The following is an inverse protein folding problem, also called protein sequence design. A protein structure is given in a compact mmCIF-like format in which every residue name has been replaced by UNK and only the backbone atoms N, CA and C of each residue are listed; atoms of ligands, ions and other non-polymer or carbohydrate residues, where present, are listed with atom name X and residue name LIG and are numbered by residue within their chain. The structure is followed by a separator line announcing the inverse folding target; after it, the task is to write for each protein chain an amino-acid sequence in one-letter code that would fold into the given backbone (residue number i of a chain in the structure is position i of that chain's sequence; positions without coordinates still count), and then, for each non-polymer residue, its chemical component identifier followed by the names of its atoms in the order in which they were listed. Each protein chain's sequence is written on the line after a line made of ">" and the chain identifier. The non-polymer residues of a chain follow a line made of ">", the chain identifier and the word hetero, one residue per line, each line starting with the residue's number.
data_IF_836363200834
#
_entry.id   IF_836363200834
#
_cell.length_a   1.000
_cell.length_b   1.000
_cell.length_c   1.000
_cell.angle_alpha   90.00
_cell.angle_beta   90.00
_cell.angle_gamma   90.00
#
_symmetry.space_group_name_H-M   'P 1'
#
loop_
_entity.id
_entity.type
_entity.pdbx_description
1 polymer ?
#
# COMPACT_ATOMS: atom_id res chain seq x y z
N UNK A 1 -6.90 10.28 10.24
CA UNK A 1 -7.27 8.90 11.22
C UNK A 1 -7.90 8.08 9.92
N UNK A 2 -7.87 6.79 10.59
CA UNK A 2 -8.57 6.09 9.11
C UNK A 2 -9.87 5.36 9.32
N UNK A 3 -10.37 5.47 8.03
CA UNK A 3 -12.63 5.39 7.72
C UNK A 3 -12.90 4.32 8.31
N UNK A 4 -13.80 3.95 8.38
CA UNK A 4 -14.86 2.94 8.18
C UNK A 4 -16.26 3.03 7.33
N UNK A 5 -17.02 2.24 7.96
CA UNK A 5 -18.45 2.24 7.15
C UNK A 5 -19.51 2.78 7.99
N UNK A 6 -19.12 4.39 9.14
CA UNK A 6 -19.60 5.16 9.16
C UNK A 6 -19.44 6.42 9.43
N UNK A 7 -17.79 6.61 9.39
CA UNK A 7 -17.09 7.53 8.80
C UNK A 7 -16.03 7.28 7.97
N UNK A 8 -16.41 7.52 6.69
CA UNK A 8 -16.27 7.53 5.05
C UNK A 8 -16.44 8.66 4.89
N UNK A 9 -15.51 8.89 3.68
CA UNK A 9 -15.61 9.99 2.54
C UNK A 9 -17.22 9.79 1.81
N UNK A 10 -18.01 11.24 1.78
CA UNK A 10 -19.06 11.51 1.68
C UNK A 10 -19.48 10.66 -0.25
N UNK A 11 -17.84 10.58 -1.09
CA UNK A 11 -17.81 10.20 -2.28
C UNK A 11 -18.25 8.15 -2.29
N UNK A 12 -17.65 7.74 -1.29
CA UNK A 12 -18.32 6.25 -1.30
C UNK A 12 -19.49 6.27 -0.97
N UNK A 13 -20.68 6.75 -0.38
CA UNK A 13 -21.61 6.77 0.19
C UNK A 13 -22.43 6.00 -1.00
N UNK A 14 -22.89 6.06 -2.24
CA UNK A 14 -23.11 5.79 -3.39
C UNK A 14 -22.94 4.73 -3.76
N UNK A 15 -21.98 3.68 -3.40
CA UNK A 15 -21.04 2.74 -3.75
C UNK A 15 -21.97 1.33 -3.25
N UNK A 16 -21.71 0.31 -3.63
CA UNK A 16 -22.41 -1.06 -3.29
C UNK A 16 -21.37 -1.05 -1.96
N UNK A 17 -21.80 -1.58 -0.34
CA UNK A 17 -20.99 -1.90 0.12
C UNK A 17 -20.17 -2.86 0.55
N UNK A 18 -20.41 -3.84 -0.28
CA UNK A 18 -19.08 -4.10 -0.71
C UNK A 18 -17.76 -3.43 -1.26
N UNK A 19 -18.13 -2.78 -2.12
CA UNK A 19 -17.13 -2.08 -2.81
C UNK A 19 -16.87 -1.02 -1.80
N UNK A 20 -17.78 -0.16 -1.50
CA UNK A 20 -17.28 0.70 -0.52
C UNK A 20 -16.40 0.30 0.76
N UNK A 21 -16.71 -0.95 1.23
CA UNK A 21 -15.75 -1.77 2.41
C UNK A 21 -14.51 -1.53 1.89
N UNK A 22 -14.21 -2.14 0.26
CA UNK A 22 -13.05 -2.41 -0.31
C UNK A 22 -11.77 -1.46 -0.63
N UNK A 23 -12.97 -0.78 -0.63
CA UNK A 23 -12.56 0.98 -0.95
C UNK A 23 -11.87 1.64 0.12
N UNK A 24 -12.74 1.41 1.15
CA UNK A 24 -11.95 1.62 3.10
C UNK A 24 -10.66 1.41 3.35
N UNK A 25 -10.62 0.02 3.16
CA UNK A 25 -9.44 -1.23 3.51
C UNK A 25 -8.14 -0.81 2.87
N UNK A 26 -8.13 -0.82 1.68
CA UNK A 26 -7.11 -0.34 1.03
C UNK A 26 -6.80 1.23 0.91
N UNK A 27 -7.60 1.96 0.91
CA UNK A 27 -6.92 3.41 1.55
C UNK A 27 -6.17 3.24 2.39
N UNK A 28 -6.41 2.40 3.96
CA UNK A 28 -6.17 2.66 5.17
C UNK A 28 -4.92 2.25 4.60
N UNK A 29 -4.85 1.36 3.90
CA UNK A 29 -3.03 0.37 3.55
C UNK A 29 -2.66 1.00 3.05
N UNK A 30 -2.91 2.05 1.98
CA UNK A 30 -1.76 2.98 1.53
C UNK A 30 -1.58 3.88 2.52
N UNK A 31 -1.95 4.51 3.44
CA UNK A 31 -2.19 5.93 4.28
C UNK A 31 -1.15 5.45 5.11
N UNK A 32 -1.20 3.81 5.67
CA UNK A 32 -0.24 3.17 6.48
C UNK A 32 1.33 3.29 6.21
N UNK A 33 1.35 2.59 4.69
CA UNK A 33 2.61 2.79 4.36
C UNK A 33 3.28 4.25 4.03
N UNK A 34 2.79 5.16 4.73
CA UNK A 34 3.10 6.42 4.60
C UNK A 34 2.24 7.20 3.55
N UNK A 35 1.17 6.54 3.37
CA UNK A 35 0.51 7.68 1.92
C UNK A 35 -0.67 8.37 2.15
N UNK A 36 -1.30 9.23 1.47
CA UNK A 36 -2.04 10.18 1.93
C UNK A 36 -3.30 10.30 1.92
N UNK A 37 -4.35 10.36 2.91
CA UNK A 37 -5.44 9.71 3.26
C UNK A 37 -6.66 9.97 2.03
N UNK A 38 -6.94 11.39 1.32
CA UNK A 38 -7.79 11.30 0.06
C UNK A 38 -6.68 10.62 -0.98
N UNK A 39 -5.99 10.66 -1.11
CA UNK A 39 -5.16 9.63 -2.23
C UNK A 39 -5.44 8.08 -1.97
N UNK A 40 -5.67 7.23 -1.09
CA UNK A 40 -5.84 6.03 -0.73
C UNK A 40 -7.33 5.95 -1.17
N UNK A 41 -8.38 6.78 -0.97
CA UNK A 41 -9.68 6.70 -1.06
C UNK A 41 -10.19 6.21 -2.83
N UNK A 42 -9.56 6.86 -3.83
CA UNK A 42 -10.06 6.57 -5.27
C UNK A 42 -8.99 5.22 -5.11
N UNK A 43 -7.80 5.07 -4.74
CA UNK A 43 -7.31 3.86 -5.43
C UNK A 43 -7.73 2.73 -4.56
N UNK A 44 -8.19 2.84 -3.85
CA UNK A 44 -9.02 1.52 -3.26
C UNK A 44 -9.94 1.73 -3.81
N UNK A 45 -11.01 2.14 -4.15
CA UNK A 45 -12.46 2.70 -4.61
C UNK A 45 -12.68 1.81 -6.54
N UNK A 46 -10.89 2.25 -6.99
CA UNK A 46 -10.77 1.12 -8.24
C UNK A 46 -10.34 -0.14 -8.02
N UNK A 47 -9.86 -0.31 -7.05
CA UNK A 47 -9.16 -1.93 -6.82
C UNK A 47 -10.19 -3.06 -6.63
N UNK A 48 -10.93 -1.96 -5.49
CA UNK A 48 -12.41 -2.62 -4.87
C UNK A 48 -13.36 -2.72 -5.75
N UNK A 49 -13.71 -2.18 -6.94
CA UNK A 49 -14.51 -2.63 -8.12
C UNK A 49 -13.99 -3.66 -9.05
N UNK A 50 -12.46 -3.85 -9.39
CA UNK A 50 -11.94 -4.65 -10.19
C UNK A 50 -11.59 -5.96 -9.25
N UNK A 51 -11.67 -5.89 -8.07
CA UNK A 51 -11.53 -7.16 -6.97
C UNK A 51 -13.30 -7.88 -7.34
N UNK A 52 -14.25 -6.70 -7.18
CA UNK A 52 -15.45 -7.12 -7.29
C UNK A 52 -16.34 -8.13 -8.44
N UNK A 53 -15.64 -7.53 -9.51
CA UNK A 53 -16.25 -7.79 -11.11
C UNK A 53 -15.68 -9.44 -10.97
N UNK A 54 -14.42 -9.84 -10.40
CA UNK A 54 -13.58 -10.86 -10.94
C UNK A 54 -13.83 -11.62 -9.08
N UNK A 55 -14.27 -11.00 -8.42
CA UNK A 55 -14.74 -11.96 -6.60
C UNK A 55 -15.83 -12.89 -6.49
N UNK A 56 -15.49 -14.13 -6.41
CA UNK A 56 -16.89 -14.95 -5.77
C UNK A 56 -17.89 -13.93 -5.60
N UNK A 57 -19.21 -14.52 -5.52
CA UNK A 57 -20.78 -13.92 -4.52
C UNK A 57 -20.40 -14.48 -3.12
N UNK A 58 -19.66 -15.17 -2.99
CA UNK A 58 -18.71 -15.17 -1.33
C UNK A 58 -18.39 -14.42 -0.79
N UNK A 59 -17.23 -14.17 -1.86
CA UNK A 59 -16.19 -13.41 -1.33
C UNK A 59 -16.48 -11.85 -1.70
N UNK A 60 -17.91 -11.62 -1.88
CA UNK A 60 -18.39 -10.21 -2.28
C UNK A 60 -19.51 -10.35 -0.79
N UNK A 61 -19.80 -11.00 -0.66
CA UNK A 61 -21.01 -11.25 0.89
C UNK A 61 -20.25 -10.89 1.94
N UNK A 62 -19.17 -11.48 2.32
CA UNK A 62 -18.05 -11.03 3.18
C UNK A 62 -17.77 -9.54 3.51
N UNK A 63 -16.84 -9.11 2.16
CA UNK A 63 -16.83 -7.43 2.73
C UNK A 63 -17.67 -6.65 2.46
N UNK A 64 -19.07 -7.04 1.79
CA UNK A 64 -20.02 -6.44 2.30
C UNK A 64 -20.40 -6.51 3.73
N UNK A 65 -20.43 -7.46 4.75
CA UNK A 65 -20.53 -7.60 6.24
C UNK A 65 -19.70 -6.90 7.32
N UNK A 66 -18.58 -7.25 6.38
CA UNK A 66 -17.03 -6.73 7.07
C UNK A 66 -17.19 -5.72 7.75
N UNK A 67 -16.72 -5.25 9.69
CA UNK A 67 -17.25 -4.36 10.76
C UNK A 67 -16.82 -3.41 10.28
N UNK A 68 -17.26 -2.13 11.05
CA UNK A 68 -16.80 -0.75 11.05
C UNK A 68 -14.99 -0.52 11.73
N UNK A 69 -15.07 -1.38 12.76
CA UNK A 69 -13.57 -2.13 13.64
C UNK A 69 -12.71 -2.38 12.67
N UNK A 70 -13.36 -3.09 11.56
CA UNK A 70 -12.64 -3.71 10.99
C UNK A 70 -11.82 -2.67 9.76
N UNK A 71 -12.42 -1.87 9.44
CA UNK A 71 -12.35 -0.61 8.21
C UNK A 71 -11.21 0.12 8.89
N UNK A 72 -11.60 0.36 10.21
CA UNK A 72 -10.15 1.50 10.57
C UNK A 72 -9.16 1.06 11.37
N UNK A 73 -8.72 -0.61 11.09
CA UNK A 73 -7.58 -0.97 11.38
C UNK A 73 -6.67 -0.53 10.39
N UNK A 74 -5.76 0.27 11.17
CA UNK A 74 -4.47 0.95 9.72
C UNK A 74 -4.06 -0.47 8.73
N UNK A 75 -4.10 0.22 8.09
CA UNK A 75 -3.63 -0.75 6.72
C UNK A 75 -3.25 -2.30 6.72
N UNK A 76 -4.72 -2.85 7.78
CA UNK A 76 -3.88 -4.54 7.84
C UNK A 76 -5.32 -5.30 7.71
N UNK A 77 -6.15 -4.48 6.53
CA UNK A 77 -7.25 -5.49 5.82
C UNK A 77 -6.80 -5.16 4.36
N UNK A 78 -6.05 -6.30 4.10
CA UNK A 78 -6.31 -6.81 2.55
C UNK A 78 -7.95 -6.87 2.66
N UNK A 79 -8.45 -6.03 2.06
CA UNK A 79 -9.86 -6.07 0.95
C UNK A 79 -9.65 -5.58 -0.34
N UNK A 80 -8.26 -6.01 -1.17
CA UNK A 80 -7.68 -5.63 -2.51
C UNK A 80 -6.52 -4.63 -3.04
N UNK A 81 -5.83 -4.22 -2.44
CA UNK A 81 -5.08 -2.86 -2.63
C UNK A 81 -4.15 -3.71 -3.37
N UNK A 82 -3.72 -2.67 -4.72
CA UNK A 82 -3.08 -3.86 -6.33
C UNK A 82 -2.00 -5.15 -5.63
N UNK A 83 -2.80 -6.11 -5.04
CA UNK A 83 -2.86 -7.10 -4.23
C UNK A 83 -0.94 -7.74 -4.53
N UNK A 84 -1.10 -7.72 -5.64
CA UNK A 84 0.28 -7.84 -6.20
C UNK A 84 1.72 -7.01 -6.45
N UNK A 85 1.26 -6.01 -5.84
CA UNK A 85 2.46 -4.59 -5.50
C UNK A 85 2.92 -4.67 -4.21
N UNK A 86 1.63 -4.45 -3.21
CA UNK A 86 2.23 -4.57 -2.18
C UNK A 86 3.57 -5.70 -1.83
N UNK A 87 3.51 -7.30 -2.57
CA UNK A 87 4.01 -7.77 -2.60
C UNK A 87 5.39 -8.01 -3.12
N UNK A 88 6.22 -6.78 -3.40
CA UNK A 88 7.31 -6.33 -4.13
C UNK A 88 8.06 -5.60 -3.34
N UNK A 89 9.49 -6.27 -3.25
CA UNK A 89 10.69 -5.68 -3.08
C UNK A 89 10.55 -4.45 -2.77
N UNK A 90 10.67 -3.73 -1.69
CA UNK A 90 11.60 -1.85 -1.97
C UNK A 90 12.97 -1.99 -2.42
N UNK A 91 13.65 -1.30 -3.08
CA UNK A 91 15.06 -1.02 -3.61
C UNK A 91 15.61 0.21 -3.15
N UNK A 92 16.60 0.43 -2.70
CA UNK A 92 17.62 1.60 -1.92
C UNK A 92 18.37 2.05 -3.05
N UNK A 93 18.04 2.63 -4.17
CA UNK A 93 18.90 3.15 -5.41
C UNK A 93 19.28 4.32 -5.34
N UNK A 94 20.85 4.49 -5.51
CA UNK A 94 21.53 5.74 -5.64
C UNK A 94 20.65 6.61 -6.42
N UNK A 95 20.12 7.63 -5.94
CA UNK A 95 19.31 8.42 -6.74
C UNK A 95 20.21 9.87 -6.73
N UNK A 96 19.94 11.05 -8.20
CA UNK A 96 20.59 12.27 -8.14
C UNK A 96 20.79 13.39 -6.82
N UNK A 97 19.52 12.77 -6.53
CA UNK A 97 18.87 13.74 -4.99
C UNK A 97 19.49 12.66 -3.05
N UNK A 98 20.36 11.85 -3.41
CA UNK A 98 20.68 10.93 -2.54
C UNK A 98 20.42 9.48 -2.42
N UNK A 99 18.81 9.29 -2.11
CA UNK A 99 19.45 7.46 -1.86
C UNK A 99 17.30 7.74 -1.90
N UNK A 100 16.77 6.90 -2.53
CA UNK A 100 15.19 6.23 -2.30
C UNK A 100 15.04 4.99 -2.35
N UNK A 101 14.11 4.93 -1.58
CA UNK A 101 13.51 3.32 -1.37
C UNK A 101 11.77 3.28 -2.11
N UNK A 102 12.20 2.40 -3.43
CA UNK A 102 11.15 1.78 -4.20
C UNK A 102 10.34 0.20 -4.20
N UNK A 103 9.08 -0.02 -4.03
CA UNK A 103 8.18 -1.41 -3.87
C UNK A 103 8.88 -2.01 -5.60
N UNK A 104 9.18 -2.97 -5.69
CA UNK A 104 9.48 -3.70 -6.72
C UNK A 104 8.45 -3.56 -7.72
N UNK A 105 9.06 -3.49 -8.97
CA UNK A 105 7.59 -3.62 -10.34
C UNK A 105 6.22 -3.10 -10.01
N UNK A 106 6.11 -2.28 -8.69
CA UNK A 106 5.99 -1.14 -7.89
C UNK A 106 6.85 -0.28 -8.70
N UNK A 107 5.83 0.80 -9.49
CA UNK A 107 7.02 1.11 -10.62
C UNK A 107 7.57 2.73 -9.48
N UNK A 108 7.62 2.78 -8.45
CA UNK A 108 7.85 3.79 -7.21
C UNK A 108 8.50 3.76 -6.56
N UNK A 109 8.89 4.92 -5.85
CA UNK A 109 9.53 4.93 -4.55
C UNK A 109 8.27 5.44 -3.60
N UNK A 110 8.82 4.44 -2.49
CA UNK A 110 8.08 4.44 -1.26
C UNK A 110 8.23 5.77 -0.75
N UNK A 111 9.61 5.93 -0.36
CA UNK A 111 10.04 7.44 0.26
C UNK A 111 12.12 7.77 -0.30
N UNK A 112 11.89 8.90 0.18
CA UNK A 112 13.46 8.95 -0.12
C UNK A 112 14.19 10.06 0.63
N UNK A 113 15.70 10.11 0.60
CA UNK A 113 15.95 10.82 1.84
C UNK A 113 18.09 11.42 1.64
N UNK A 114 18.45 12.24 1.95
CA UNK A 114 19.24 12.79 1.67
C UNK A 114 20.61 12.17 1.93
N UNK A 115 20.59 11.31 3.05
CA UNK A 115 21.86 10.12 3.26
C UNK A 115 21.20 9.05 2.92
N UNK A 116 21.84 7.63 2.33
CA UNK A 116 22.31 6.96 2.11
C UNK A 116 21.34 5.75 3.42
N UNK A 117 21.99 6.32 4.48
CA UNK A 117 21.63 5.60 5.68
C UNK A 117 20.09 6.37 6.04
N UNK A 118 19.56 7.53 6.32
CA UNK A 118 17.91 7.56 6.13
C UNK A 118 17.19 6.77 5.15
N UNK A 119 17.94 7.00 4.15
CA UNK A 119 16.82 6.14 2.58
C UNK A 119 17.16 4.58 2.66
N UNK A 120 18.00 3.92 3.45
CA UNK A 120 18.26 2.65 3.66
C UNK A 120 17.28 2.51 5.28
N UNK A 121 17.08 2.92 5.99
CA UNK A 121 16.70 3.12 7.00
C UNK A 121 15.10 3.04 6.87
N UNK A 122 14.41 3.72 5.85
CA UNK A 122 12.73 4.01 5.38
C UNK A 122 12.75 3.47 4.38
N UNK A 123 14.05 2.68 3.77
CA UNK A 123 13.71 1.51 3.29
C UNK A 123 13.09 0.02 3.34
N UNK A 124 14.29 0.17 4.35
CA UNK A 124 14.51 -0.90 5.22
C UNK A 124 12.85 -0.75 6.04
N UNK A 125 12.10 0.25 6.35
CA UNK A 125 10.92 0.49 7.11
C UNK A 125 9.82 0.70 6.08
N UNK A 126 9.85 0.87 5.12
CA UNK A 126 8.71 0.51 3.98
C UNK A 126 8.92 -1.12 3.21
N UNK A 127 10.01 -1.63 3.09
CA UNK A 127 10.40 -3.09 3.01
C UNK A 127 9.84 -4.12 3.63
N UNK A 128 10.20 -3.37 4.90
CA UNK A 128 9.42 -3.86 6.60
C UNK A 128 7.96 -3.59 6.54
N UNK A 129 7.10 -2.25 6.30
CA UNK A 129 5.43 -2.09 6.01
C UNK A 129 4.87 -3.30 4.89
N UNK A 130 5.97 -3.42 3.31
CA UNK A 130 5.33 -3.97 2.48
C UNK A 130 5.65 -5.64 2.35
N UNK A 131 6.99 -6.07 3.53
CA UNK A 131 6.80 -7.49 3.70
C UNK A 131 7.94 -7.96 2.15
N UNK A 132 8.84 -7.30 1.91
CA UNK A 132 9.24 -7.55 0.75
C UNK A 132 11.09 -7.47 1.07
N UNK A 133 12.37 -7.64 -0.10
CA UNK A 133 13.16 -7.18 0.00
C UNK A 133 13.49 -5.81 0.26
N UNK A 134 14.74 -4.93 0.57
CA UNK A 134 15.35 -4.10 0.01
C UNK A 134 16.24 -4.47 -1.15
N UNK A 135 16.29 -3.96 -1.76
CA UNK A 135 17.70 -3.84 -2.70
C UNK A 135 18.56 -2.42 -2.66
N UNK A 136 19.58 -2.62 -2.43
CA UNK A 136 20.30 -1.35 -1.84
C UNK A 136 21.49 -1.78 -2.92
N UNK A 137 21.41 -0.04 -3.54
CA UNK A 137 22.25 -0.04 -4.86
C UNK A 137 23.83 0.61 -4.46
N UNK A 138 25.03 0.86 -5.26
CA UNK A 138 26.00 1.76 -5.07
C UNK A 138 25.82 3.06 -5.60
N UNK A 139 26.99 3.56 -5.66
CA UNK A 139 26.91 4.85 -6.54
C UNK A 139 26.84 4.80 -7.92
N UNK A 140 27.27 3.68 -8.40
CA UNK A 140 27.54 3.38 -9.97
C UNK A 140 26.74 2.43 -10.52
N UNK A 141 25.05 2.83 -9.55
CA UNK A 141 24.34 1.41 -9.91
C UNK A 141 23.85 0.27 -9.40
N UNK A 142 25.71 -0.76 -9.41
CA UNK A 142 25.86 -2.06 -9.20
C UNK A 142 24.82 -2.07 -7.66
N UNK A 143 24.60 -3.50 -7.52
CA UNK A 143 23.85 -4.15 -6.27
C UNK A 143 25.13 -4.01 -5.30
N UNK A 144 24.66 -3.35 -4.66
CA UNK A 144 25.67 -2.99 -3.39
C UNK A 144 25.67 -3.80 -2.60
N UNK A 145 24.08 -4.10 -2.21
CA UNK A 145 23.93 -5.08 -1.06
C UNK A 145 22.28 -5.38 -0.70
N UNK A 146 21.89 -6.62 -1.58
CA UNK A 146 20.64 -7.01 -1.14
C UNK A 146 19.93 -7.27 0.29
N UNK A 147 19.15 -6.59 0.75
CA UNK A 147 18.75 -7.57 2.18
C UNK A 147 17.72 -8.02 2.00
N UNK A 148 17.12 -9.08 2.27
CA UNK A 148 15.54 -10.00 1.90
C UNK A 148 14.88 -9.30 3.16
N UNK A 149 13.78 -8.69 3.53
CA UNK A 149 12.60 -8.72 4.43
C UNK A 149 11.14 -8.94 3.71
N UNK A 150 11.45 -9.71 2.38
CA UNK A 150 10.31 -10.53 2.49
C UNK A 150 10.74 -12.28 2.89
#
# INVERSE_FOLDING_TARGET
>A
MPWDKKDFPRSLKNLDPAIRNKAIDIANAMVDEGYEEERAIPIATTQAKEWYDNATEDEVNRVHQISNEELRARGEGDVNSRPELIKKREHVVVHEGGWAVKTQDAKKASNIFDTKEEAVDRAKEIAKNKGTGVVIHKQNGEIQEQRDYS
#
